data_IF_824794740551
#
_entry.id   IF_824794740551
#
_cell.length_a   1.000
_cell.length_b   1.000
_cell.length_c   1.000
_cell.angle_alpha   90.00
_cell.angle_beta   90.00
_cell.angle_gamma   90.00
#
_symmetry.space_group_name_H-M   'P 1'
#
loop_
_entity.id
_entity.type
_entity.pdbx_description
1 polymer ?
#
# COMPACT_ATOMS: atom_id res chain seq x y z
N UNK A 1 -22.16 -4.59 22.84
CA UNK A 1 -21.60 -5.20 21.92
C UNK A 1 -20.24 -4.65 21.15
N UNK A 2 -19.02 -5.03 21.62
CA UNK A 2 -18.15 -4.17 21.48
C UNK A 2 -17.52 -4.15 19.86
N UNK A 3 -18.61 -3.32 18.99
CA UNK A 3 -17.65 -3.73 17.23
C UNK A 3 -16.80 -2.76 17.38
N UNK A 4 -15.26 -3.29 17.50
CA UNK A 4 -13.98 -2.08 17.13
C UNK A 4 -14.40 -3.14 15.88
N UNK A 5 -14.88 -2.75 14.63
CA UNK A 5 -14.56 -3.39 12.98
C UNK A 5 -13.62 -2.15 12.67
N UNK A 6 -12.38 -1.91 13.19
CA UNK A 6 -11.89 -1.19 12.36
C UNK A 6 -11.30 -1.66 11.44
N UNK A 7 -11.49 -1.47 10.31
CA UNK A 7 -11.09 -1.28 8.64
C UNK A 7 -9.74 -1.42 8.60
N UNK A 8 -8.57 -2.42 9.01
CA UNK A 8 -7.30 -2.04 8.94
C UNK A 8 -6.52 -1.81 7.94
N UNK A 9 -6.03 -0.52 7.00
CA UNK A 9 -5.39 -0.67 6.07
C UNK A 9 -4.25 -1.29 5.95
N UNK A 10 -3.93 -1.95 4.95
CA UNK A 10 -2.86 -2.40 4.76
C UNK A 10 -1.77 -2.33 3.28
N UNK A 11 -1.01 -2.28 3.24
CA UNK A 11 -0.14 -1.87 1.99
C UNK A 11 1.01 -2.85 1.92
N UNK A 12 1.67 -2.95 0.80
CA UNK A 12 3.03 -4.24 -0.02
C UNK A 12 3.63 -2.58 -0.65
N UNK A 13 4.94 -2.18 -0.05
CA UNK A 13 5.43 -0.92 -0.66
C UNK A 13 6.93 -1.68 -1.04
N UNK A 14 7.55 -1.11 -1.85
CA UNK A 14 9.05 -0.73 -2.08
C UNK A 14 9.39 0.31 -2.00
N UNK A 15 10.23 0.70 -1.38
CA UNK A 15 10.61 1.95 -0.68
C UNK A 15 12.31 2.37 -0.86
N UNK A 16 12.39 3.23 -2.19
CA UNK A 16 13.91 3.44 -2.51
C UNK A 16 15.34 3.52 -0.92
N UNK A 17 16.37 3.29 -1.31
CA UNK A 17 17.19 3.37 -0.28
C UNK A 17 17.18 4.79 0.68
N UNK A 18 16.95 6.04 -0.49
CA UNK A 18 16.83 7.23 0.03
C UNK A 18 15.90 7.58 1.06
N UNK A 19 14.78 6.89 1.35
CA UNK A 19 13.93 7.20 2.64
C UNK A 19 13.36 5.96 3.32
N UNK A 20 13.23 6.31 4.65
CA UNK A 20 13.19 5.17 5.18
C UNK A 20 11.19 5.22 5.42
N UNK A 21 11.46 3.77 6.23
CA UNK A 21 9.68 3.23 6.26
C UNK A 21 8.62 4.14 6.97
N UNK A 22 9.10 4.71 7.85
CA UNK A 22 8.96 5.53 9.01
C UNK A 22 8.18 6.60 7.78
N UNK A 23 9.17 7.47 7.48
CA UNK A 23 9.03 8.52 6.69
C UNK A 23 7.70 8.49 5.55
N UNK A 24 7.93 7.45 4.73
CA UNK A 24 6.95 6.78 3.94
C UNK A 24 5.98 6.85 4.20
N UNK A 25 5.28 5.77 5.64
CA UNK A 25 4.29 5.93 6.12
C UNK A 25 3.42 7.17 6.45
N UNK A 26 4.97 8.23 7.25
CA UNK A 26 4.35 9.34 7.63
C UNK A 26 3.67 10.59 6.48
N UNK A 27 4.19 9.69 4.81
CA UNK A 27 3.89 10.97 4.07
C UNK A 27 2.51 10.73 3.37
N UNK A 28 2.29 8.94 3.38
CA UNK A 28 1.12 8.35 3.46
C UNK A 28 -0.13 8.43 4.76
N UNK A 29 0.14 8.88 5.08
CA UNK A 29 -0.60 9.01 6.41
C UNK A 29 -1.13 10.62 6.50
N UNK A 30 -0.40 11.15 6.25
CA UNK A 30 -0.24 12.99 6.34
C UNK A 30 -1.09 13.33 5.33
N UNK A 31 -0.71 12.92 3.65
CA UNK A 31 -1.34 12.87 2.66
C UNK A 31 -2.46 12.73 2.61
N UNK A 32 -3.11 11.66 3.33
CA UNK A 32 -4.37 11.45 3.53
C UNK A 32 -4.99 12.32 4.54
N UNK A 33 -4.19 12.36 5.73
CA UNK A 33 -5.35 13.41 6.78
C UNK A 33 -5.21 14.90 6.47
N UNK A 34 -4.63 15.37 5.21
CA UNK A 34 -4.83 16.87 4.66
C UNK A 34 -5.91 16.21 3.73
N UNK A 35 -5.58 15.53 3.00
CA UNK A 35 -6.83 15.58 1.65
C UNK A 35 -8.32 15.39 2.53
N UNK A 36 -8.21 14.18 3.35
CA UNK A 36 -9.95 13.90 4.10
C UNK A 36 -10.19 15.44 4.97
N UNK A 37 -9.48 15.87 5.78
CA UNK A 37 -9.78 17.33 6.26
C UNK A 37 -10.08 18.51 5.11
N UNK A 38 -9.60 18.40 4.07
CA UNK A 38 -9.96 19.52 3.23
C UNK A 38 -11.39 19.31 2.36
N UNK A 39 -11.14 17.61 1.93
CA UNK A 39 -12.52 17.05 1.05
C UNK A 39 -13.40 16.61 1.75
N UNK A 40 -13.59 16.18 2.79
CA UNK A 40 -14.53 15.50 3.76
C UNK A 40 -14.84 16.01 4.74
N UNK A 41 -14.29 17.15 5.72
CA UNK A 41 -14.14 17.88 6.51
C UNK A 41 -14.11 16.41 7.91
N UNK A 42 -13.45 16.02 7.66
CA UNK A 42 -12.32 15.09 8.42
C UNK A 42 -11.93 15.69 9.64
N UNK A 43 -12.06 15.66 11.07
CA UNK A 43 -11.43 16.21 11.77
C UNK A 43 -10.84 15.30 12.32
N UNK A 44 -9.22 15.25 12.45
CA UNK A 44 -8.41 14.19 13.28
C UNK A 44 -8.52 14.06 15.02
N UNK A 45 -8.06 12.93 15.37
CA UNK A 45 -7.61 12.14 14.59
C UNK A 45 -8.15 11.05 13.27
N UNK A 46 -7.46 10.64 12.29
CA UNK A 46 -7.98 9.94 11.16
C UNK A 46 -7.36 8.69 11.60
N UNK A 47 -5.87 8.33 11.73
CA UNK A 47 -4.70 7.56 11.62
C UNK A 47 -4.72 6.87 13.28
N UNK A 48 -4.40 5.76 13.41
CA UNK A 48 -3.93 4.98 15.25
C UNK A 48 -2.39 5.66 14.78
N UNK A 49 -1.56 5.72 16.13
CA UNK A 49 -0.94 5.79 16.59
C UNK A 49 0.15 4.78 16.09
N UNK A 50 1.12 4.79 15.23
CA UNK A 50 2.33 3.93 14.71
C UNK A 50 1.93 2.90 13.71
N UNK A 51 2.70 2.48 13.18
CA UNK A 51 1.85 0.87 12.32
C UNK A 51 3.11 -0.28 12.60
N UNK A 52 2.12 -1.24 12.02
CA UNK A 52 3.02 -2.47 11.87
C UNK A 52 3.88 -2.99 10.70
N UNK A 53 5.22 -3.11 10.46
CA UNK A 53 5.80 -3.61 9.14
C UNK A 53 6.35 -4.70 9.00
N UNK A 54 6.38 -5.40 8.20
CA UNK A 54 7.27 -6.59 7.82
C UNK A 54 8.32 -6.43 6.56
N UNK A 55 9.31 -6.99 6.89
CA UNK A 55 9.96 -6.93 5.04
C UNK A 55 10.13 -8.11 4.37
N UNK A 56 9.59 -7.86 3.22
CA UNK A 56 9.67 -8.88 2.47
C UNK A 56 10.96 -9.24 1.84
N UNK A 57 11.64 -10.67 1.96
CA UNK A 57 13.08 -10.33 1.02
C UNK A 57 13.19 -11.41 0.03
N UNK A 58 12.38 -12.34 -0.13
CA UNK A 58 11.57 -13.28 -0.95
C UNK A 58 10.32 -12.76 -1.98
N UNK A 59 10.41 -14.05 -3.38
CA UNK A 59 9.15 -13.59 -3.64
C UNK A 59 7.77 -15.17 -3.23
N UNK A 60 8.48 -15.71 -2.20
CA UNK A 60 7.26 -16.62 -1.39
C UNK A 60 7.19 -15.42 -0.38
N UNK A 61 7.87 -15.02 0.33
CA UNK A 61 6.97 -14.36 1.46
C UNK A 61 6.25 -13.07 0.76
N UNK A 62 6.81 -12.31 -0.50
CA UNK A 62 6.25 -11.59 -1.18
C UNK A 62 4.34 -12.41 -1.34
N UNK A 63 4.39 -13.16 -2.12
CA UNK A 63 3.34 -14.16 -2.55
C UNK A 63 2.00 -14.40 -1.39
N UNK A 64 2.74 -14.82 -0.37
CA UNK A 64 2.24 -15.11 1.25
C UNK A 64 1.64 -13.83 1.59
N UNK A 65 2.34 -12.78 1.67
CA UNK A 65 1.55 -11.54 2.43
C UNK A 65 0.75 -10.92 1.68
N UNK A 66 1.16 -11.10 0.21
CA UNK A 66 -0.33 -10.55 -0.63
C UNK A 66 -1.39 -11.27 -1.12
N UNK A 67 -1.34 -12.46 -0.68
CA UNK A 67 -2.81 -13.62 -0.01
C UNK A 67 -3.36 -12.84 1.35
N UNK A 68 -2.62 -12.72 1.80
CA UNK A 68 -2.89 -12.65 3.21
C UNK A 68 -3.74 -11.10 2.95
N UNK A 69 -3.15 -10.26 2.21
CA UNK A 69 -3.74 -8.87 2.41
C UNK A 69 -4.85 -8.81 1.17
N UNK A 70 -5.09 -9.47 0.14
CA UNK A 70 -6.05 -9.41 -0.61
C UNK A 70 -7.26 -10.37 0.14
N UNK A 71 -7.03 -11.66 1.08
CA UNK A 71 -8.06 -12.20 1.40
C UNK A 71 -8.33 -11.76 2.78
N UNK A 72 -7.92 -10.52 3.53
CA UNK A 72 -8.27 -9.98 4.93
C UNK A 72 -9.50 -9.78 5.05
N UNK A 73 -10.51 -9.20 3.74
CA UNK A 73 -11.55 -8.72 4.04
C UNK A 73 -12.49 -9.95 4.06
N UNK A 74 -12.24 -10.75 3.59
CA UNK A 74 -13.13 -12.45 3.47
C UNK A 74 -12.58 -13.14 4.78
N UNK A 75 -11.76 -13.13 5.50
CA UNK A 75 -11.42 -13.28 6.85
C UNK A 75 -12.29 -12.46 7.78
N UNK A 76 -12.19 -10.93 7.86
CA UNK A 76 -12.89 -10.05 8.80
C UNK A 76 -14.49 -10.22 8.25
N UNK A 77 -14.85 -11.13 7.66
CA UNK A 77 -16.39 -11.26 6.76
C UNK A 77 -17.17 -9.87 6.63
N UNK A 78 -16.15 -9.29 5.66
CA UNK A 78 -16.52 -7.82 4.92
C UNK A 78 -17.04 -8.48 3.23
N UNK A 79 -16.92 -9.73 2.94
CA UNK A 79 -17.26 -10.13 1.63
C UNK A 79 -16.97 -11.41 1.39
N UNK A 80 -17.91 -12.24 0.83
CA UNK A 80 -17.60 -13.24 0.38
C UNK A 80 -16.23 -13.96 -0.43
N UNK A 81 -15.89 -13.51 -1.34
CA UNK A 81 -14.51 -13.54 -1.83
C UNK A 81 -13.81 -12.22 -2.25
N UNK A 82 -12.63 -12.26 -2.22
CA UNK A 82 -11.52 -11.51 -2.07
C UNK A 82 -11.77 -10.53 -2.97
N UNK A 83 -12.33 -10.64 -4.35
CA UNK A 83 -12.51 -10.02 -5.63
C UNK A 83 -13.63 -8.78 -5.77
N UNK A 84 -14.67 -9.25 -4.72
CA UNK A 84 -15.77 -8.32 -4.05
C UNK A 84 -15.76 -6.90 -3.38
N UNK A 85 -14.21 -7.28 -2.91
CA UNK A 85 -14.06 -5.79 -2.05
C UNK A 85 -13.74 -4.70 -2.93
N UNK A 86 -14.28 -3.42 -2.70
CA UNK A 86 -14.41 -2.61 -3.67
C UNK A 86 -12.83 -1.85 -3.69
N UNK A 87 -11.97 -1.97 -2.13
CA UNK A 87 -10.83 -0.74 -1.98
C UNK A 87 -9.45 -1.85 -1.49
N UNK A 88 -9.45 -2.93 -2.22
CA UNK A 88 -8.42 -4.12 -2.76
C UNK A 88 -8.20 -4.45 -4.07
N UNK A 89 -6.33 -4.85 -4.13
CA UNK A 89 -5.86 -5.00 -5.29
C UNK A 89 -6.48 -6.20 -6.05
N UNK A 90 -6.95 -7.23 -5.24
CA UNK A 90 -7.55 -8.37 -5.43
C UNK A 90 -8.95 -8.14 -6.73
N UNK A 91 -9.43 -6.99 -6.59
CA UNK A 91 -10.46 -6.85 -7.97
C UNK A 91 -9.50 -6.15 -8.61
N UNK A 92 -9.94 -6.95 -10.27
CA UNK A 92 -9.92 -6.23 -11.41
C UNK A 92 -10.24 -5.24 -11.71
N UNK A 93 -9.84 -4.18 -12.65
CA UNK A 93 -10.04 -2.93 -13.14
C UNK A 93 -9.99 -1.88 -12.30
N UNK A 94 -9.43 -2.05 -11.44
CA UNK A 94 -9.81 -0.43 -10.58
C UNK A 94 -9.10 0.67 -11.64
N UNK A 95 -9.99 1.32 -11.83
CA UNK A 95 -9.32 2.98 -12.24
C UNK A 95 -8.64 3.76 -11.12
N UNK A 96 -7.04 4.15 -11.60
CA UNK A 96 -6.17 4.85 -11.16
C UNK A 96 -6.17 6.12 -11.43
N UNK A 97 -6.19 6.85 -9.93
CA UNK A 97 -6.24 8.40 -10.29
C UNK A 97 -4.70 8.88 -11.08
N UNK A 98 -5.10 9.86 -11.91
CA UNK A 98 -3.60 10.29 -12.65
C UNK A 98 -2.58 10.73 -11.42
N UNK A 99 -1.12 9.96 -12.00
CA UNK A 99 0.31 10.80 -11.76
C UNK A 99 -0.08 12.20 -10.95
N UNK A 100 0.04 12.24 -9.34
CA UNK A 100 -0.39 13.68 -8.88
C UNK A 100 0.88 14.60 -9.55
N UNK A 101 0.19 16.65 -9.53
CA UNK A 101 0.87 16.51 -10.42
C UNK A 101 2.43 17.53 -9.44
N UNK A 102 3.24 17.58 -9.85
CA UNK A 102 4.87 17.51 -9.43
C UNK A 102 5.80 16.57 -8.93
N UNK A 103 5.19 15.35 -9.31
CA UNK A 103 6.03 14.33 -9.80
C UNK A 103 7.57 14.74 -10.42
N UNK A 104 8.16 14.56 -10.01
CA UNK A 104 9.76 14.75 -10.81
C UNK A 104 9.62 13.14 -11.42
N UNK A 105 9.75 13.21 -13.16
CA UNK A 105 10.19 12.26 -13.91
C UNK A 105 11.03 11.36 -13.31
N UNK A 106 10.87 9.72 -12.81
CA UNK A 106 11.53 8.38 -12.11
C UNK A 106 12.43 8.34 -13.71
N UNK A 107 13.88 8.20 -12.97
CA UNK A 107 15.01 8.15 -14.51
C UNK A 107 14.57 6.37 -14.25
N UNK A 108 13.85 5.95 -15.21
CA UNK A 108 14.10 4.21 -15.38
C UNK A 108 15.47 3.74 -15.65
N UNK A 109 16.10 3.66 -14.14
CA UNK A 109 17.79 3.15 -15.10
C UNK A 109 17.19 1.44 -15.44
N UNK A 110 17.25 1.82 -16.61
CA UNK A 110 17.41 -0.16 -17.60
C UNK A 110 18.39 -0.21 -16.74
N UNK A 111 18.18 -1.80 -15.56
CA UNK A 111 18.99 -3.03 -15.43
C UNK A 111 18.99 -3.80 -16.93
N UNK A 112 19.68 -3.53 -17.99
CA UNK A 112 20.11 -4.26 -18.58
C UNK A 112 21.77 -4.16 -18.52
N UNK A 113 22.56 -4.98 -18.23
CA UNK A 113 24.16 -5.41 -18.09
C UNK A 113 23.55 -6.63 -17.19
N UNK A 114 23.67 -7.85 -18.02
CA UNK A 114 24.12 -9.00 -17.51
C UNK A 114 24.84 -10.15 -18.69
N UNK A 115 26.20 -10.13 -18.54
CA UNK A 115 27.11 -11.04 -18.51
C UNK A 115 27.20 -11.29 -20.54
N UNK A 116 28.18 -10.26 -20.91
CA UNK A 116 28.94 -11.04 -21.98
C UNK A 116 30.74 -10.87 -21.79
N UNK A 117 30.94 -11.47 -21.02
CA UNK A 117 32.97 -11.18 -20.91
C UNK A 117 33.13 -12.66 -20.51
N UNK A 118 32.93 -13.48 -21.29
CA UNK A 118 33.51 -14.71 -20.61
C UNK A 118 33.67 -15.76 -22.46
N UNK A 119 34.67 -14.91 -22.99
CA UNK A 119 35.47 -16.01 -24.61
C UNK A 119 36.63 -15.85 -24.37
#
# INVERSE_FOLDING_TARGET
>A
MNSWSCLTFHLLLTVGNEISIEKAVQFIKGGFAFRAGKELDLKAPVWHKGFSEVRIVDSSAYAKVRDYIRNNPVKRRLVLTAEQYPFSSARSGLELDPPPQGLKPVEVRRLVDTAEAAS
#
